data_IF_902677336013
#
_entry.id   IF_902677336013
#
_cell.length_a   1.000
_cell.length_b   1.000
_cell.length_c   1.000
_cell.angle_alpha   90.00
_cell.angle_beta   90.00
_cell.angle_gamma   90.00
#
_symmetry.space_group_name_H-M   'P 1'
#
loop_
_entity.id
_entity.type
_entity.pdbx_description
1 polymer ?
#
# COMPACT_ATOMS: atom_id res chain seq x y z
N UNK A 1 -5.14 -15.63 -2.05
CA UNK A 1 -5.16 -14.56 -1.57
C UNK A 1 -5.35 -13.40 -1.85
N UNK A 2 -6.34 -13.11 -1.01
CA UNK A 2 -7.65 -12.00 -0.93
C UNK A 2 -7.27 -10.76 -0.42
N UNK A 3 -6.91 -9.81 -1.04
CA UNK A 3 -6.86 -8.20 0.13
C UNK A 3 -8.44 -7.94 0.11
N UNK A 4 -8.63 -7.17 1.12
CA UNK A 4 -9.48 -6.23 1.56
C UNK A 4 -9.17 -4.98 1.66
N UNK A 5 -9.54 -4.38 0.60
CA UNK A 5 -9.18 -2.79 0.77
C UNK A 5 -9.83 -1.83 1.48
N UNK A 6 -10.71 -1.37 1.53
CA UNK A 6 -11.97 -0.48 2.64
C UNK A 6 -12.26 -1.53 3.82
N UNK A 7 -11.51 -2.07 4.46
CA UNK A 7 -12.04 -2.78 6.03
C UNK A 7 -13.14 -2.41 6.61
N UNK A 8 -13.42 -1.07 7.41
CA UNK A 8 -14.45 -0.26 7.77
C UNK A 8 -15.45 -0.26 6.84
N UNK A 9 -15.46 -0.22 5.59
CA UNK A 9 -16.88 0.10 4.32
C UNK A 9 -17.04 -1.63 4.13
N UNK A 10 -16.26 -2.89 4.06
CA UNK A 10 -16.81 -4.02 4.23
C UNK A 10 -17.69 -4.74 5.08
N UNK A 11 -16.73 -4.12 6.63
CA UNK A 11 -17.70 -4.93 7.61
C UNK A 11 -19.07 -4.13 7.66
N UNK A 12 -19.38 -2.95 7.83
CA UNK A 12 -20.84 -2.01 7.64
C UNK A 12 -21.36 -2.77 6.09
N UNK A 13 -20.75 -3.13 5.30
CA UNK A 13 -21.57 -3.62 4.06
C UNK A 13 -22.55 -4.93 4.54
N UNK A 14 -21.50 -5.93 5.71
CA UNK A 14 -21.80 -7.13 6.07
C UNK A 14 -22.66 -6.51 7.35
N UNK A 15 -22.96 -5.90 7.66
CA UNK A 15 -23.81 -5.04 8.85
C UNK A 15 -23.20 -5.17 10.42
N UNK A 16 -22.02 -6.13 10.53
CA UNK A 16 -21.16 -6.27 11.20
C UNK A 16 -20.25 -6.87 11.43
N UNK A 17 -19.45 -6.69 12.37
CA UNK A 17 -17.53 -7.20 12.19
C UNK A 17 -17.99 -9.15 12.33
N UNK A 18 -18.66 -9.28 13.33
CA UNK A 18 -18.80 -10.56 13.60
C UNK A 18 -19.64 -11.54 12.39
N UNK A 19 -20.69 -10.67 11.21
CA UNK A 19 -21.14 -10.94 10.15
C UNK A 19 -20.00 -10.93 8.78
N UNK A 20 -18.51 -9.72 9.23
CA UNK A 20 -17.96 -9.95 8.24
C UNK A 20 -17.16 -11.27 8.66
N UNK A 21 -16.77 -11.71 9.37
CA UNK A 21 -15.64 -12.83 9.96
C UNK A 21 -16.49 -14.41 9.68
N UNK A 22 -17.93 -14.32 9.75
CA UNK A 22 -18.27 -15.17 9.28
C UNK A 22 -18.51 -15.60 7.74
N UNK A 23 -18.24 -14.25 7.06
CA UNK A 23 -18.81 -14.50 5.42
C UNK A 23 -17.45 -14.74 4.92
N UNK A 24 -16.17 -14.19 5.52
CA UNK A 24 -14.70 -14.95 5.59
C UNK A 24 -14.75 -16.21 5.72
N UNK A 25 -15.03 -16.44 6.72
CA UNK A 25 -14.73 -18.25 6.90
C UNK A 25 -15.89 -19.20 6.15
N UNK A 26 -16.73 -18.31 5.45
CA UNK A 26 -17.68 -19.28 4.48
C UNK A 26 -17.10 -19.58 3.61
N UNK A 27 -16.65 -18.28 3.00
CA UNK A 27 -15.83 -18.43 1.51
C UNK A 27 -14.39 -19.40 2.00
N UNK A 28 -13.60 -19.23 2.54
CA UNK A 28 -12.18 -20.26 3.37
C UNK A 28 -13.01 -21.63 3.08
N UNK A 29 -14.17 -21.96 3.66
CA UNK A 29 -14.53 -23.16 3.53
C UNK A 29 -14.93 -23.66 2.44
N UNK A 30 -15.47 -22.54 1.43
CA UNK A 30 -15.81 -22.93 -0.17
C UNK A 30 -14.51 -22.99 -0.98
N UNK A 31 -13.54 -22.52 -0.60
CA UNK A 31 -12.43 -22.83 -1.25
C UNK A 31 -11.35 -24.23 -1.28
N UNK A 32 -11.80 -24.43 0.54
CA UNK A 32 -11.55 -26.19 0.72
C UNK A 32 -12.08 -26.76 0.48
N UNK A 33 -13.26 -27.02 0.08
CA UNK A 33 -14.37 -27.70 -0.78
C UNK A 33 -13.73 -27.73 -2.07
N UNK A 34 -13.03 -26.77 -2.93
CA UNK A 34 -12.69 -26.74 -4.21
C UNK A 34 -11.26 -27.13 -4.75
N UNK A 35 -10.65 -28.09 -3.19
CA UNK A 35 -9.44 -28.19 -3.36
C UNK A 35 -8.35 -27.54 -2.83
N UNK A 36 -8.61 -25.98 -2.72
CA UNK A 36 -7.85 -25.17 -2.35
C UNK A 36 -7.23 -25.19 -1.04
N UNK A 37 -5.82 -24.81 -0.64
CA UNK A 37 -5.75 -25.16 0.72
C UNK A 37 -6.35 -23.87 1.96
N UNK A 38 -7.79 -23.02 1.53
CA UNK A 38 -8.25 -22.38 1.81
C UNK A 38 -7.88 -20.76 1.05
N UNK A 39 -8.43 -19.46 2.24
CA UNK A 39 -8.08 -18.13 1.74
C UNK A 39 -6.79 -17.79 2.91
N UNK A 40 -6.07 -16.88 2.27
CA UNK A 40 -5.52 -15.92 2.51
C UNK A 40 -5.56 -14.75 2.82
N UNK A 41 -6.45 -14.39 4.02
CA UNK A 41 -6.74 -13.09 3.59
C UNK A 41 -5.73 -11.96 4.38
N UNK A 42 -5.71 -10.96 3.69
CA UNK A 42 -4.96 -9.58 3.70
C UNK A 42 -5.81 -8.50 3.86
N UNK A 43 -5.61 -7.64 5.16
CA UNK A 43 -6.17 -5.95 4.98
C UNK A 43 -5.21 -5.39 4.75
N UNK A 44 -5.80 -4.14 4.16
CA UNK A 44 -5.03 -2.75 3.36
C UNK A 44 -5.16 -2.04 4.83
N UNK A 45 -4.17 -1.86 5.37
CA UNK A 45 -4.27 -0.79 6.06
C UNK A 45 -3.74 0.82 6.29
N UNK A 46 -4.70 1.61 6.73
CA UNK A 46 -4.49 3.43 6.37
C UNK A 46 -3.94 4.05 7.46
N UNK A 47 -3.16 5.00 7.20
CA UNK A 47 -2.92 5.67 8.38
C UNK A 47 -3.40 6.95 8.61
N UNK A 48 -3.61 7.44 7.26
CA UNK A 48 -4.64 8.84 6.60
C UNK A 48 -5.45 8.68 5.80
N UNK A 49 -6.75 8.80 5.46
CA UNK A 49 -7.82 8.77 4.52
C UNK A 49 -6.94 9.58 3.32
N UNK A 50 -6.94 9.32 2.55
CA UNK A 50 -6.05 10.45 1.00
C UNK A 50 -7.23 10.49 -0.09
N UNK A 51 -7.47 9.12 -0.61
CA UNK A 51 -8.57 8.93 -1.42
C UNK A 51 -10.31 9.12 -0.84
N UNK A 52 -11.38 9.79 -1.37
CA UNK A 52 -12.28 10.20 -1.23
C UNK A 52 -13.61 8.74 -0.93
N UNK A 53 -14.18 8.61 0.24
CA UNK A 53 -14.79 7.45 0.67
C UNK A 53 -13.56 6.13 1.62
N UNK A 54 -12.30 7.17 1.54
CA UNK A 54 -11.64 5.79 2.40
C UNK A 54 -11.70 5.75 3.98
N UNK A 55 -12.06 5.02 4.58
CA UNK A 55 -12.35 4.97 6.34
C UNK A 55 -11.27 4.19 6.92
N UNK A 56 -10.64 4.78 7.89
CA UNK A 56 -9.81 4.64 8.69
C UNK A 56 -9.93 3.65 10.01
N UNK A 57 -9.92 2.77 10.40
CA UNK A 57 -10.30 2.11 11.66
C UNK A 57 -9.51 2.74 13.19
N UNK A 58 -10.16 2.84 13.89
CA UNK A 58 -9.61 3.34 15.12
C UNK A 58 -8.51 2.41 15.43
N UNK A 59 -8.26 1.34 15.16
CA UNK A 59 -7.43 0.24 16.18
C UNK A 59 -7.43 -1.00 14.83
N UNK A 60 -7.28 -0.80 13.70
CA UNK A 60 -6.38 -1.68 12.66
C UNK A 60 -6.13 -3.20 13.05
N UNK A 61 -5.32 -3.27 14.31
CA UNK A 61 -4.52 -4.49 15.13
C UNK A 61 -5.85 -5.57 15.81
N UNK A 62 -6.21 -4.67 16.32
CA UNK A 62 -7.70 -5.54 16.83
C UNK A 62 -8.65 -5.94 15.68
N UNK A 63 -8.91 -5.09 14.99
CA UNK A 63 -9.75 -5.52 13.54
C UNK A 63 -9.13 -6.64 12.89
N UNK A 64 -8.14 -6.56 12.67
CA UNK A 64 -7.53 -7.61 12.19
C UNK A 64 -7.31 -9.18 13.13
N UNK A 65 -7.39 -8.81 13.96
CA UNK A 65 -7.18 -9.99 15.20
C UNK A 65 -8.68 -10.76 15.34
N UNK A 66 -10.02 -9.60 15.22
CA UNK A 66 -11.22 -9.97 15.01
C UNK A 66 -11.66 -10.38 14.21
N UNK A 67 -11.02 -10.26 12.75
CA UNK A 67 -11.69 -10.77 11.52
C UNK A 67 -10.51 -11.92 11.29
N UNK A 68 -9.68 -12.28 12.03
CA UNK A 68 -8.66 -13.50 12.08
C UNK A 68 -8.23 -13.58 10.26
N UNK A 69 -7.89 -12.28 10.02
CA UNK A 69 -6.87 -12.09 8.52
C UNK A 69 -5.50 -12.76 9.01
N UNK A 70 -4.76 -13.02 8.10
CA UNK A 70 -3.44 -13.86 8.12
C UNK A 70 -2.27 -12.30 7.82
N UNK A 71 -2.90 -11.74 7.27
CA UNK A 71 -1.67 -10.97 6.81
C UNK A 71 -2.55 -9.35 6.79
N UNK A 72 -1.83 -8.08 6.83
CA UNK A 72 -1.79 -7.12 6.74
C UNK A 72 -0.69 -6.21 5.57
N UNK A 73 -0.99 -4.91 5.14
CA UNK A 73 -0.23 -4.39 4.27
C UNK A 73 -0.85 -3.18 4.02
N UNK A 74 -0.41 -2.07 3.71
CA UNK A 74 -0.09 -0.59 2.86
C UNK A 74 -0.75 -0.35 1.54
N UNK A 75 -1.57 0.53 1.10
CA UNK A 75 -2.16 0.63 -0.17
C UNK A 75 -0.97 1.53 -0.58
N UNK A 76 -0.25 2.56 -0.32
CA UNK A 76 0.21 3.82 -0.55
C UNK A 76 1.11 4.32 0.04
N UNK A 77 2.15 4.80 0.32
CA UNK A 77 2.98 5.72 1.28
C UNK A 77 2.30 6.88 1.70
N UNK A 78 2.12 7.58 0.54
CA UNK A 78 1.27 8.85 1.17
C UNK A 78 0.35 9.21 2.43
N UNK A 79 -0.82 7.76 2.85
CA UNK A 79 -1.19 7.28 3.90
C UNK A 79 -0.57 7.32 5.40
N UNK A 80 0.69 7.25 5.18
CA UNK A 80 1.50 6.59 6.76
C UNK A 80 2.31 7.81 6.08
N UNK A 81 2.81 8.88 5.79
CA UNK A 81 3.79 9.89 5.56
C UNK A 81 3.33 11.02 5.57
N UNK A 82 4.06 12.12 5.60
CA UNK A 82 3.80 13.50 5.44
C UNK A 82 4.87 14.15 4.20
N UNK A 83 3.85 14.89 3.39
CA UNK A 83 4.48 15.89 2.31
C UNK A 83 4.75 16.78 2.64
N UNK A 84 6.06 16.97 3.38
CA UNK A 84 5.78 18.78 3.83
C UNK A 84 6.12 20.06 3.02
N UNK A 85 5.81 19.59 1.73
CA UNK A 85 6.45 20.54 0.73
C UNK A 85 5.54 20.20 -0.39
N UNK A 86 5.59 21.26 -1.72
CA UNK A 86 4.45 21.15 -2.77
C UNK A 86 5.37 19.49 -3.53
N UNK A 87 6.10 19.98 -3.83
CA UNK A 87 6.90 18.91 -4.46
C UNK A 87 8.44 18.19 -3.37
N UNK A 88 7.46 17.17 -2.61
CA UNK A 88 8.16 16.22 -1.85
C UNK A 88 9.40 15.16 -2.49
N UNK A 89 10.53 15.23 -1.93
CA UNK A 89 11.50 14.14 -2.51
C UNK A 89 11.25 12.64 -1.93
N UNK A 90 10.98 11.81 -2.96
CA UNK A 90 10.67 10.49 -3.16
C UNK A 90 11.11 9.68 -1.75
N UNK A 91 12.55 10.06 -1.49
CA UNK A 91 13.78 9.74 -0.72
C UNK A 91 13.39 10.15 0.52
N UNK A 92 13.08 10.63 1.02
CA UNK A 92 12.14 11.42 2.23
C UNK A 92 11.23 10.76 2.54
N UNK A 93 10.62 10.40 1.76
CA UNK A 93 9.13 9.88 1.97
C UNK A 93 9.59 8.38 1.99
N UNK A 94 10.11 7.67 1.62
CA UNK A 94 10.69 6.43 1.77
C UNK A 94 11.46 5.99 3.23
N UNK A 95 12.17 7.13 3.60
CA UNK A 95 12.75 7.19 4.78
C UNK A 95 11.88 7.42 6.23
N UNK A 96 10.55 7.74 5.74
CA UNK A 96 9.14 7.63 6.72
C UNK A 96 8.91 6.97 6.37
N UNK A 97 8.38 6.06 5.52
CA UNK A 97 7.46 5.48 5.50
C UNK A 97 8.29 3.48 6.16
N UNK A 98 10.08 3.61 5.61
CA UNK A 98 10.90 3.04 6.20
C UNK A 98 10.51 2.76 8.30
N UNK A 99 10.52 3.86 8.79
CA UNK A 99 10.25 3.97 9.86
C UNK A 99 8.79 3.68 10.71
N UNK A 100 8.16 4.11 9.91
CA UNK A 100 6.65 3.45 9.78
C UNK A 100 6.48 1.73 9.90
N UNK A 101 7.09 1.07 8.68
CA UNK A 101 7.04 -0.33 9.11
C UNK A 101 7.91 -0.93 9.83
N UNK A 102 8.70 -0.41 10.53
CA UNK A 102 9.44 -0.59 11.59
C UNK A 102 8.14 -0.45 12.62
N UNK A 103 7.50 0.35 12.92
CA UNK A 103 6.64 0.64 14.22
C UNK A 103 5.32 -0.69 13.88
N UNK A 104 4.74 -0.56 12.60
CA UNK A 104 3.74 -1.68 12.59
C UNK A 104 4.28 -2.98 12.65
N UNK A 105 5.16 -3.33 12.06
CA UNK A 105 5.87 -4.83 12.38
C UNK A 105 5.11 -5.33 13.87
N UNK A 106 5.76 -4.70 14.58
CA UNK A 106 5.23 -4.53 16.52
C UNK A 106 4.17 -4.59 16.71
N UNK A 107 3.00 -3.89 15.85
CA UNK A 107 1.83 -4.04 16.34
C UNK A 107 0.59 -4.84 16.03
N UNK A 108 0.89 -5.58 14.98
CA UNK A 108 0.00 -6.54 14.47
C UNK A 108 0.75 -7.79 15.15
N UNK A 109 -0.35 -8.76 15.00
CA UNK A 109 0.27 -10.29 15.65
C UNK A 109 0.09 -11.20 14.14
N UNK A 110 -0.36 -10.77 13.04
CA UNK A 110 -0.34 -11.16 12.07
C UNK A 110 0.81 -10.63 11.14
N UNK A 111 1.50 -11.53 10.18
CA UNK A 111 2.29 -10.77 9.21
C UNK A 111 1.96 -9.26 8.69
N UNK A 112 3.05 -8.49 8.77
CA UNK A 112 2.62 -6.92 7.55
C UNK A 112 3.73 -7.51 6.70
N UNK A 113 2.94 -7.00 5.23
CA UNK A 113 3.46 -7.17 4.23
C UNK A 113 4.11 -5.66 3.71
N UNK A 114 5.47 -5.15 3.70
CA UNK A 114 5.51 -4.05 3.86
C UNK A 114 4.98 -3.24 1.77
N UNK A 115 4.74 -2.17 1.73
CA UNK A 115 4.71 -1.79 0.69
C UNK A 115 5.54 -0.82 0.13
N UNK A 116 5.84 -1.03 -1.35
CA UNK A 116 6.51 -0.33 -2.03
C UNK A 116 5.56 0.34 -3.04
N UNK A 117 5.92 2.03 -3.11
CA UNK A 117 5.13 2.98 -3.96
C UNK A 117 6.12 3.41 -4.86
N UNK A 118 5.68 3.04 -6.15
CA UNK A 118 6.51 3.83 -7.14
C UNK A 118 6.52 5.26 -7.38
N UNK A 119 5.28 5.48 -6.85
CA UNK A 119 5.06 7.40 -6.96
C UNK A 119 4.04 7.99 -6.26
N UNK A 120 3.60 8.90 -6.16
CA UNK A 120 2.56 9.73 -5.77
C UNK A 120 2.58 11.49 -6.89
N UNK A 121 1.32 11.38 -7.71
CA UNK A 121 1.02 12.84 -8.39
C UNK A 121 -0.18 12.72 -8.64
N UNK A 122 -1.21 13.47 -8.10
CA UNK A 122 -2.75 13.15 -8.46
C UNK A 122 -3.02 14.36 -8.97
N UNK A 123 -2.03 15.22 -9.33
CA UNK A 123 -2.66 16.39 -10.16
C UNK A 123 -2.57 16.26 -11.64
N UNK A 124 -3.07 15.34 -12.31
CA UNK A 124 -3.91 14.30 -13.44
C UNK A 124 -5.16 14.90 -13.53
N UNK A 125 -5.61 14.99 -11.86
CA UNK A 125 -7.18 14.71 -12.04
C UNK A 125 -7.42 15.51 -11.45
N UNK A 126 -6.51 16.66 -11.15
CA UNK A 126 -6.79 18.60 -11.05
C UNK A 126 -7.94 19.16 -12.37
N UNK A 127 -8.32 20.31 -12.14
CA UNK A 127 -8.84 21.07 -13.11
C UNK A 127 -7.46 21.60 -14.00
N UNK A 128 -6.81 21.40 -14.84
CA UNK A 128 -6.25 21.41 -15.80
C UNK A 128 -5.98 22.89 -16.57
N UNK A 129 -7.35 23.28 -16.21
CA UNK A 129 -7.44 25.29 -16.93
C UNK A 129 -7.39 25.90 -15.79
N UNK A 130 -6.87 25.14 -14.38
CA UNK A 130 -7.18 26.28 -13.37
C UNK A 130 -5.14 25.97 -13.27
N UNK A 131 -4.74 26.77 -12.50
CA UNK A 131 -3.14 26.89 -11.55
C UNK A 131 -3.48 25.50 -10.51
N UNK A 132 -2.50 24.87 -10.80
CA UNK A 132 -2.19 23.53 -9.66
C UNK A 132 -1.77 24.34 -8.58
N UNK A 133 -2.56 24.74 -7.17
CA UNK A 133 -1.72 25.58 -5.81
C UNK A 133 -1.79 24.55 -4.98
N UNK A 134 -1.50 23.43 -5.15
CA UNK A 134 -1.03 22.61 -4.11
C UNK A 134 -0.38 23.20 -3.13
N UNK A 135 -0.31 22.35 -1.57
CA UNK A 135 0.71 23.07 -0.92
C UNK A 135 -0.19 22.46 0.44
N UNK A 136 0.16 22.29 1.73
CA UNK A 136 -0.22 21.81 2.81
C UNK A 136 -1.70 22.02 3.20
N UNK A 137 -2.04 21.45 3.44
CA UNK A 137 -3.59 20.77 3.41
C UNK A 137 -4.46 20.81 2.45
N UNK A 138 -4.46 21.17 1.26
CA UNK A 138 -5.30 20.90 0.60
C UNK A 138 -5.99 19.38 0.15
N UNK A 139 -6.82 19.53 0.19
CA UNK A 139 -7.55 17.90 -0.15
C UNK A 139 -7.31 16.97 -1.42
N UNK A 140 -7.84 15.63 -1.56
CA UNK A 140 -7.58 15.15 -2.86
C UNK A 140 -8.20 15.70 -3.87
N UNK A 141 -8.05 15.98 -5.02
CA UNK A 141 -6.32 15.45 -5.68
C UNK A 141 -5.55 16.65 -5.68
N UNK A 142 -5.34 18.20 -4.99
CA UNK A 142 -4.66 19.25 -5.27
C UNK A 142 -3.73 18.84 -3.43
N UNK A 143 -3.37 18.06 -3.27
CA UNK A 143 -2.68 17.85 -2.11
C UNK A 143 -0.92 17.81 -3.08
N UNK A 144 -0.06 17.83 -1.84
CA UNK A 144 1.30 17.74 -2.57
C UNK A 144 1.35 16.71 -3.05
N UNK A 145 2.90 16.50 -4.23
CA UNK A 145 3.43 15.81 -4.90
C UNK A 145 4.53 14.64 -4.26
N UNK A 146 4.59 14.08 -4.51
CA UNK A 146 6.45 12.92 -5.03
C UNK A 146 7.15 13.28 -5.90
N UNK A 147 8.37 13.85 -6.19
CA UNK A 147 9.07 13.86 -6.95
C UNK A 147 10.64 13.09 -7.07
N UNK A 148 11.36 12.87 -8.04
CA UNK A 148 12.38 12.40 -7.95
C UNK A 148 12.27 10.96 -7.83
N UNK A 149 11.07 10.11 -8.09
CA UNK A 149 10.69 9.12 -8.10
C UNK A 149 11.14 8.11 -9.10
N UNK A 150 12.81 8.39 -9.80
CA UNK A 150 13.43 7.68 -10.48
C UNK A 150 13.43 6.39 -10.25
N UNK A 151 13.64 5.04 -11.66
CA UNK A 151 13.86 4.07 -11.75
C UNK A 151 15.58 3.82 -10.81
N UNK A 152 15.94 4.72 -10.45
CA UNK A 152 17.21 4.32 -9.21
C UNK A 152 16.72 4.35 -7.66
N UNK A 153 16.14 5.35 -7.60
CA UNK A 153 15.52 5.45 -6.45
C UNK A 153 14.35 4.40 -6.13
N UNK A 154 13.90 3.88 -6.91
CA UNK A 154 13.18 2.98 -6.61
C UNK A 154 13.65 1.35 -6.65
N UNK A 155 14.72 1.26 -7.53
CA UNK A 155 15.60 0.16 -7.12
C UNK A 155 16.18 0.21 -5.75
N UNK A 156 16.52 1.35 -5.49
CA UNK A 156 17.32 1.27 -3.73
C UNK A 156 16.41 1.40 -2.94
N UNK A 157 15.04 1.33 -2.98
CA UNK A 157 14.06 0.67 -1.85
C UNK A 157 13.44 -0.37 -2.14
N UNK A 158 13.60 -1.11 -3.16
CA UNK A 158 13.57 -2.75 -3.49
C UNK A 158 14.56 -3.14 -2.99
N UNK A 159 15.74 -2.65 -2.70
CA UNK A 159 16.73 -3.29 -2.04
C UNK A 159 17.08 -3.37 -0.97
N UNK A 160 16.70 -2.13 -0.40
CA UNK A 160 16.68 -2.01 1.01
C UNK A 160 15.86 -2.68 1.47
N UNK A 161 14.47 -2.86 1.00
CA UNK A 161 13.14 -4.02 1.34
C UNK A 161 13.34 -4.86 1.91
N UNK A 162 14.06 -5.44 0.43
CA UNK A 162 15.04 -7.32 -0.04
C UNK A 162 15.97 -7.64 1.75
N UNK A 163 16.71 -6.49 1.97
CA UNK A 163 17.66 -6.51 2.99
C UNK A 163 16.26 -7.28 3.95
N UNK A 164 15.83 -6.34 4.72
CA UNK A 164 15.06 -6.09 5.73
C UNK A 164 14.47 -7.80 5.57
N UNK A 165 13.20 -7.95 4.69
CA UNK A 165 12.78 -9.58 4.70
C UNK A 165 13.98 -10.68 4.65
N UNK A 166 15.08 -10.73 4.04
CA UNK A 166 15.91 -11.56 4.44
C UNK A 166 17.09 -11.43 5.62
N UNK A 167 16.75 -10.32 6.25
CA UNK A 167 17.13 -10.11 7.58
C UNK A 167 16.17 -10.84 8.68
N UNK A 168 14.84 -11.14 8.52
CA UNK A 168 13.94 -11.93 9.90
C UNK A 168 13.51 -13.40 9.08
N UNK A 169 14.75 -14.10 9.86
CA UNK A 169 14.33 -15.47 9.25
C UNK A 169 12.94 -15.79 9.31
N UNK A 170 12.03 -15.76 10.46
CA UNK A 170 10.86 -15.49 10.54
C UNK A 170 9.72 -14.73 9.73
N UNK A 171 10.45 -13.70 9.43
CA UNK A 171 9.23 -13.06 8.42
C UNK A 171 8.82 -13.30 6.94
N UNK A 172 8.01 -12.22 6.69
CA UNK A 172 7.01 -12.83 5.88
C UNK A 172 8.08 -12.36 4.39
N UNK A 173 7.99 -13.56 3.29
CA UNK A 173 8.65 -13.56 2.23
C UNK A 173 7.75 -12.86 0.69
N UNK A 174 7.34 -11.44 1.49
CA UNK A 174 6.15 -11.07 0.28
C UNK A 174 6.50 -9.71 0.75
N UNK A 175 5.93 -8.71 -0.40
CA UNK A 175 5.73 -7.12 -0.21
C UNK A 175 4.96 -6.89 -1.49
N UNK A 176 4.13 -6.15 -1.37
CA UNK A 176 3.47 -5.39 -2.35
C UNK A 176 3.74 -4.04 -2.62
N UNK A 177 3.31 -3.59 -3.84
CA UNK A 177 3.84 -2.67 -4.57
C UNK A 177 2.66 -1.88 -5.24
N UNK A 178 2.34 -0.58 -4.54
CA UNK A 178 1.58 0.77 -5.67
C UNK A 178 2.58 1.22 -6.98
N UNK A 179 1.74 1.14 -7.61
CA UNK A 179 1.43 -0.11 -8.59
C UNK A 179 1.46 -0.39 -10.12
N UNK A 180 0.64 -0.77 -10.25
CA UNK A 180 0.87 -1.11 -12.16
C UNK A 180 0.41 -0.41 -13.03
N UNK A 181 -0.86 0.25 -12.96
CA UNK A 181 -1.08 1.52 -13.98
C UNK A 181 -1.85 2.34 -13.08
N UNK A 182 -1.84 3.00 -11.75
CA UNK A 182 -2.15 4.77 -11.51
C UNK A 182 -2.05 5.44 -12.11
N UNK A 183 -2.12 5.85 -13.61
CA UNK A 183 -1.33 7.26 -13.62
C UNK A 183 -1.28 8.26 -14.03
N UNK A 184 -2.78 8.17 -12.76
CA UNK A 184 -3.29 9.43 -13.30
C UNK A 184 -2.64 10.09 -11.22
N UNK A 185 -2.39 8.64 -10.98
CA UNK A 185 -1.99 9.30 -9.50
C UNK A 185 -0.03 9.03 -8.88
N UNK A 186 0.15 9.08 -10.16
CA UNK A 186 1.81 9.10 -10.87
C UNK A 186 2.35 7.79 -10.25
N UNK A 187 1.98 6.75 -9.71
CA UNK A 187 2.52 5.51 -9.66
C UNK A 187 2.18 4.41 -10.23
N UNK A 188 2.91 4.20 -11.14
CA UNK A 188 2.92 2.83 -12.35
C UNK A 188 4.27 2.82 -12.49
N UNK A 189 4.05 0.84 -12.97
CA UNK A 189 5.07 0.12 -13.61
C UNK A 189 5.01 -0.12 -14.63
N UNK A 190 3.89 0.16 -15.16
CA UNK A 190 3.87 -0.09 -17.14
C UNK A 190 5.20 0.68 -17.64
N UNK A 191 5.12 0.15 -18.65
CA UNK A 191 6.26 0.83 -19.75
C UNK A 191 6.03 2.08 -20.00
N UNK A 192 6.55 3.28 -19.76
CA UNK A 192 5.90 4.58 -20.38
C UNK A 192 7.06 5.59 -21.38
N UNK A 193 6.94 6.54 -21.70
CA UNK A 193 7.91 6.82 -22.61
C UNK A 193 9.04 7.87 -21.74
N UNK A 194 9.04 7.92 -20.58
CA UNK A 194 10.11 8.62 -20.17
C UNK A 194 11.42 7.52 -19.90
N UNK A 195 10.99 6.47 -19.16
CA UNK A 195 11.75 5.60 -18.39
C UNK A 195 11.79 4.23 -19.46
N UNK A 196 10.87 4.07 -20.16
CA UNK A 196 10.66 2.74 -21.41
C UNK A 196 10.52 1.57 -20.00
N UNK A 197 11.58 0.55 -19.67
CA UNK A 197 11.46 -0.52 -18.89
C UNK A 197 12.14 -0.66 -17.29
N UNK A 198 12.64 0.77 -17.69
CA UNK A 198 13.85 0.50 -16.27
C UNK A 198 13.27 0.31 -14.98
N UNK A 199 11.65 0.87 -14.33
CA UNK A 199 11.27 0.47 -13.48
C UNK A 199 11.38 -1.40 -13.15
N UNK A 200 10.70 -2.11 -14.46
CA UNK A 200 10.60 -3.51 -14.38
C UNK A 200 11.87 -4.10 -14.59
N UNK A 201 13.06 -3.25 -14.95
CA UNK A 201 14.33 -4.18 -15.46
C UNK A 201 15.08 -3.15 -13.23
N UNK A 202 14.46 -2.75 -13.09
CA UNK A 202 14.93 -2.65 -11.57
C UNK A 202 14.32 -3.69 -10.59
N UNK A 203 13.23 -4.41 -11.03
CA UNK A 203 12.38 -5.57 -10.61
C UNK A 203 13.44 -6.51 -10.47
N UNK A 204 13.44 -6.63 -12.05
CA UNK A 204 14.27 -8.21 -12.55
C UNK A 204 15.69 -7.66 -11.63
N UNK A 205 16.24 -7.03 -11.72
CA UNK A 205 18.03 -7.42 -10.99
C UNK A 205 17.54 -7.34 -9.56
N UNK A 206 16.86 -6.50 -8.98
CA UNK A 206 16.47 -7.21 -7.54
C UNK A 206 15.80 -8.30 -7.51
N UNK A 207 14.75 -8.88 -7.63
CA UNK A 207 14.20 -10.22 -7.54
C UNK A 207 13.99 -10.90 -8.28
N UNK A 208 15.01 -10.79 -10.01
CA UNK A 208 15.11 -11.67 -10.84
C UNK A 208 15.80 -13.09 -10.38
N UNK A 209 15.53 -14.35 -10.97
CA UNK A 209 16.73 -15.41 -10.88
C UNK A 209 17.01 -15.25 -12.26
#
# INVERSE_FOLDING_TARGET
FFSIYNVPAFVQGLGSLAAARRAMERLDAKAMRAGLEGVHWNLLAFGTPVLPGEQVATDQAELQRRLGANSSTSYVWVTHTTLPDRETDYNLVRDQYMAHWDTVRTQYDAPYFPNITVGWDASPRTNQSEPWVGGGGADYPYMNIVVNNTPENFKKVLEMTKERLLADPNGPRALTINCWNEWTEGSCLEPDTLYGMAYLDALKEVFGR
#
